data_IF_466058619143
#
_entry.id   IF_466058619143
#
_cell.length_a   1.000
_cell.length_b   1.000
_cell.length_c   1.000
_cell.angle_alpha   90.00
_cell.angle_beta   90.00
_cell.angle_gamma   90.00
#
_symmetry.space_group_name_H-M   'P 1'
#
loop_
_entity.id
_entity.type
_entity.pdbx_description
1 polymer ?
#
# COMPACT_ATOMS: atom_id res chain seq x y z
N UNK A 1 -43.26 -59.38 64.80
CA UNK A 1 -43.73 -59.96 62.93
C UNK A 1 -42.61 -58.92 62.25
N UNK A 2 -41.95 -58.98 61.65
CA UNK A 2 -41.13 -58.23 61.43
C UNK A 2 -41.29 -57.62 59.34
N UNK A 3 -41.75 -56.72 59.12
CA UNK A 3 -41.46 -56.17 57.46
C UNK A 3 -40.31 -56.14 56.99
N UNK A 4 -39.56 -56.56 56.47
CA UNK A 4 -38.53 -56.89 55.27
C UNK A 4 -38.55 -55.44 54.10
N UNK A 5 -37.83 -54.39 54.21
CA UNK A 5 -37.77 -53.62 52.89
C UNK A 5 -37.12 -53.94 52.22
N UNK A 6 -37.49 -54.82 50.83
CA UNK A 6 -37.36 -54.91 49.40
C UNK A 6 -36.26 -53.81 49.27
N UNK A 7 -35.23 -54.08 49.20
CA UNK A 7 -34.12 -53.04 48.23
C UNK A 7 -33.94 -53.14 46.59
N UNK A 8 -34.62 -52.50 45.78
CA UNK A 8 -34.65 -52.32 44.36
C UNK A 8 -33.03 -52.27 43.92
N UNK A 9 -33.15 -53.70 42.90
CA UNK A 9 -31.62 -53.31 42.13
C UNK A 9 -31.85 -52.48 41.24
N UNK A 10 -30.91 -51.89 41.32
CA UNK A 10 -30.30 -51.03 40.15
C UNK A 10 -29.87 -52.13 38.78
N UNK A 11 -30.57 -51.82 38.15
CA UNK A 11 -30.17 -52.00 36.60
C UNK A 11 -28.84 -51.42 36.24
N UNK A 12 -27.90 -52.40 35.77
CA UNK A 12 -26.63 -50.93 35.23
C UNK A 12 -27.15 -50.97 33.79
N UNK A 13 -26.81 -49.68 33.09
CA UNK A 13 -26.76 -48.76 32.06
C UNK A 13 -26.11 -49.60 30.83
N UNK A 14 -26.94 -49.87 29.73
CA UNK A 14 -25.74 -50.50 28.88
C UNK A 14 -24.54 -49.73 28.29
N UNK A 15 -23.35 -50.41 28.59
CA UNK A 15 -22.36 -50.07 28.25
C UNK A 15 -22.28 -49.55 26.68
N UNK A 16 -22.07 -48.46 26.44
CA UNK A 16 -21.87 -47.81 24.91
C UNK A 16 -20.77 -48.80 24.33
N UNK A 17 -20.75 -49.96 23.20
CA UNK A 17 -19.88 -50.70 22.69
C UNK A 17 -19.48 -49.82 21.95
N UNK A 18 -17.81 -49.49 22.13
CA UNK A 18 -17.31 -48.91 21.06
C UNK A 18 -17.82 -49.61 19.58
N UNK A 19 -18.14 -48.49 18.65
CA UNK A 19 -18.58 -48.43 17.34
C UNK A 19 -16.82 -48.16 17.12
N UNK A 20 -16.51 -48.87 15.84
CA UNK A 20 -15.27 -48.60 15.44
C UNK A 20 -15.52 -47.26 14.52
N UNK A 21 -15.45 -46.15 15.29
CA UNK A 21 -15.14 -45.13 15.05
C UNK A 21 -14.58 -44.55 13.71
N UNK A 22 -15.27 -44.47 12.57
CA UNK A 22 -14.77 -43.99 11.17
C UNK A 22 -14.85 -42.64 11.63
N UNK A 23 -13.32 -42.00 11.89
CA UNK A 23 -12.91 -40.79 11.53
C UNK A 23 -13.15 -40.04 10.36
N UNK A 24 -13.98 -40.68 9.51
CA UNK A 24 -14.48 -39.80 8.35
C UNK A 24 -15.68 -39.44 8.59
N UNK A 25 -16.53 -40.06 8.97
CA UNK A 25 -18.34 -39.64 9.12
C UNK A 25 -18.58 -38.64 10.39
N UNK A 26 -17.36 -38.48 10.96
CA UNK A 26 -17.77 -37.23 11.87
C UNK A 26 -17.43 -35.68 11.59
N UNK A 27 -18.63 -34.92 12.54
CA UNK A 27 -18.28 -33.54 11.72
C UNK A 27 -17.35 -32.82 12.71
N UNK A 28 -17.09 -32.01 12.53
CA UNK A 28 -15.77 -31.04 12.85
C UNK A 28 -15.62 -30.52 14.60
N UNK A 29 -16.79 -30.77 14.96
CA UNK A 29 -16.75 -30.35 16.56
C UNK A 29 -16.92 -31.49 16.83
N UNK A 30 -17.33 -32.79 16.32
CA UNK A 30 -17.48 -33.98 16.99
C UNK A 30 -16.17 -34.77 17.27
N UNK A 31 -15.57 -34.53 16.02
CA UNK A 31 -13.95 -34.54 16.22
C UNK A 31 -12.86 -34.02 16.92
N UNK A 32 -13.32 -32.70 17.08
CA UNK A 32 -12.52 -32.08 18.05
C UNK A 32 -13.09 -32.62 19.56
N UNK A 33 -14.43 -32.76 19.77
CA UNK A 33 -14.75 -33.52 21.87
C UNK A 33 -13.94 -34.97 21.54
N UNK A 34 -14.43 -35.74 20.55
CA UNK A 34 -13.37 -37.17 20.66
C UNK A 34 -12.06 -37.04 20.72
N UNK A 35 -11.40 -35.47 19.94
CA UNK A 35 -9.62 -35.67 20.18
C UNK A 35 -9.30 -35.25 21.94
N UNK A 36 -10.38 -34.26 22.10
CA UNK A 36 -10.22 -34.11 23.34
C UNK A 36 -10.18 -34.64 24.76
N UNK A 37 -11.03 -36.35 25.00
CA UNK A 37 -10.58 -37.49 25.93
C UNK A 37 -10.61 -38.47 25.46
N UNK A 38 -9.88 -38.62 23.86
CA UNK A 38 -9.32 -39.33 23.71
C UNK A 38 -8.08 -40.04 23.91
N UNK A 39 -7.62 -40.98 23.98
CA UNK A 39 -6.14 -41.34 24.53
C UNK A 39 -5.01 -41.32 22.94
N UNK A 40 -4.11 -40.58 23.67
CA UNK A 40 -2.91 -39.83 22.27
C UNK A 40 -2.17 -41.08 21.85
N UNK A 41 -2.11 -42.03 22.59
CA UNK A 41 -1.51 -43.17 22.64
C UNK A 41 -1.82 -43.80 21.34
N UNK A 42 -3.20 -43.74 20.90
CA UNK A 42 -4.06 -44.68 19.63
C UNK A 42 -3.18 -43.94 18.53
N UNK A 43 -2.76 -44.70 17.31
CA UNK A 43 -2.58 -44.43 16.30
C UNK A 43 -2.97 -43.54 15.25
N UNK A 44 -4.37 -44.13 15.15
CA UNK A 44 -5.26 -42.76 14.77
C UNK A 44 -5.33 -41.60 15.18
N UNK A 45 -5.42 -41.56 16.45
CA UNK A 45 -5.86 -40.18 17.51
C UNK A 45 -4.60 -39.24 17.05
N UNK A 46 -3.64 -40.27 17.18
CA UNK A 46 -2.10 -39.15 16.91
C UNK A 46 -1.83 -38.36 15.45
N UNK A 47 -2.46 -39.06 14.69
CA UNK A 47 -2.21 -39.26 13.23
C UNK A 47 -3.28 -37.56 13.13
N UNK A 48 -4.92 -37.60 13.24
CA UNK A 48 -5.33 -36.67 13.68
C UNK A 48 -5.11 -35.36 14.39
N UNK A 49 -4.30 -35.99 15.45
CA UNK A 49 -3.53 -34.41 16.22
C UNK A 49 -2.70 -33.57 15.89
N UNK A 50 -1.94 -34.46 14.97
CA UNK A 50 -0.89 -34.01 14.15
C UNK A 50 -1.84 -33.16 12.74
N UNK A 51 -2.16 -33.57 12.46
CA UNK A 51 -3.32 -33.20 11.10
C UNK A 51 -3.90 -31.60 11.61
N UNK A 52 -4.53 -31.79 13.08
CA UNK A 52 -4.89 -30.35 13.55
C UNK A 52 -4.04 -29.11 13.53
N UNK A 53 -2.92 -29.81 14.10
CA UNK A 53 -1.83 -28.67 14.75
C UNK A 53 -1.29 -28.18 13.49
N UNK A 54 -1.12 -28.73 12.27
CA UNK A 54 -0.76 -28.21 10.74
C UNK A 54 -1.76 -27.91 10.55
N UNK A 55 -3.14 -27.84 10.63
CA UNK A 55 -4.09 -26.83 9.77
C UNK A 55 -4.00 -25.57 10.75
N UNK A 56 -3.84 -26.10 12.09
CA UNK A 56 -3.75 -24.19 13.10
C UNK A 56 -2.02 -23.68 12.77
N UNK A 57 -1.05 -24.38 12.41
CA UNK A 57 0.25 -23.59 12.12
C UNK A 57 -0.05 -22.76 10.45
N UNK A 58 -0.76 -23.47 9.55
CA UNK A 58 -0.79 -23.14 8.00
C UNK A 58 -1.64 -22.09 8.40
N UNK A 59 -3.15 -21.81 9.14
CA UNK A 59 -3.79 -20.87 9.28
C UNK A 59 -3.04 -19.61 9.94
N UNK A 60 -1.81 -19.46 11.37
CA UNK A 60 -0.92 -18.80 11.27
C UNK A 60 -0.06 -18.23 10.12
N UNK A 61 0.03 -18.93 9.52
CA UNK A 61 1.10 -18.31 8.27
C UNK A 61 0.34 -17.63 7.24
N UNK A 62 -0.84 -18.51 6.90
CA UNK A 62 -2.06 -17.40 6.12
C UNK A 62 -2.06 -15.91 6.44
N UNK A 63 -2.30 -16.12 8.08
CA UNK A 63 -2.95 -14.77 8.41
C UNK A 63 -1.35 -14.02 8.74
N UNK A 64 -0.30 -14.08 9.12
CA UNK A 64 0.85 -13.55 8.68
C UNK A 64 1.03 -13.02 7.13
N UNK A 65 0.67 -13.90 6.34
CA UNK A 65 0.76 -13.60 4.82
C UNK A 65 -0.56 -12.10 4.37
N UNK A 66 -1.29 -12.44 4.87
CA UNK A 66 -2.41 -11.26 4.64
C UNK A 66 -1.92 -10.23 5.26
N UNK A 67 -1.03 -10.08 6.46
CA UNK A 67 -0.57 -8.98 6.85
C UNK A 67 0.57 -8.01 6.17
N UNK A 68 1.65 -9.18 5.98
CA UNK A 68 2.67 -8.93 5.13
C UNK A 68 1.83 -8.03 3.95
N UNK A 69 0.82 -9.19 3.13
CA UNK A 69 0.10 -8.47 1.78
C UNK A 69 -0.47 -6.79 2.11
N UNK A 70 -1.59 -6.90 3.02
CA UNK A 70 -1.70 -5.42 3.54
C UNK A 70 -0.77 -4.23 3.56
N UNK A 71 -0.40 -4.37 3.71
CA UNK A 71 1.02 -3.60 4.22
C UNK A 71 2.17 -3.46 3.02
N UNK A 72 1.95 -4.29 2.29
CA UNK A 72 2.75 -4.27 0.59
C UNK A 72 2.05 -3.56 0.12
N UNK A 73 0.19 -3.45 -0.18
CA UNK A 73 -0.96 -2.68 -0.76
C UNK A 73 -0.50 -1.48 -0.01
N UNK A 74 -0.42 -1.58 1.20
CA UNK A 74 -0.56 0.08 1.79
C UNK A 74 0.49 1.16 0.89
N UNK A 75 1.97 0.21 1.17
CA UNK A 75 3.43 1.05 0.54
C UNK A 75 3.13 1.04 -0.66
N UNK A 76 2.46 0.12 -1.99
CA UNK A 76 2.28 0.58 -3.03
C UNK A 76 1.36 1.49 -3.38
N UNK A 77 0.49 1.89 -2.69
CA UNK A 77 -0.56 2.87 -3.03
C UNK A 77 -0.34 4.12 -2.19
N UNK A 78 0.57 4.13 -1.31
CA UNK A 78 1.34 5.35 -0.63
C UNK A 78 2.09 6.02 -1.78
N UNK A 79 2.90 5.27 -2.33
CA UNK A 79 3.91 4.62 -3.76
C UNK A 79 3.33 5.85 -4.59
N UNK A 80 2.19 4.61 -5.16
CA UNK A 80 1.01 5.78 -6.34
C UNK A 80 0.82 6.65 -6.27
N UNK A 81 0.15 7.31 -5.11
CA UNK A 81 -0.37 8.53 -4.64
C UNK A 81 0.71 9.64 -5.12
N UNK A 82 1.89 9.18 -4.50
CA UNK A 82 3.20 10.10 -4.65
C UNK A 82 3.35 10.11 -5.80
N UNK A 83 3.35 9.19 -6.88
CA UNK A 83 3.58 9.40 -7.90
C UNK A 83 2.82 10.22 -8.90
N UNK A 84 1.24 10.25 -8.34
CA UNK A 84 0.38 11.05 -9.16
C UNK A 84 0.39 12.54 -8.80
N UNK A 85 0.90 12.86 -7.76
CA UNK A 85 1.54 14.44 -7.29
C UNK A 85 2.46 14.66 -7.85
N UNK A 86 3.39 13.68 -7.63
CA UNK A 86 4.55 14.82 -8.66
C UNK A 86 4.50 14.63 -10.12
N UNK A 87 3.55 13.62 -10.67
CA UNK A 87 3.54 13.94 -12.03
C UNK A 87 2.45 14.89 -12.63
N UNK A 88 1.15 15.05 -11.82
CA UNK A 88 0.65 16.66 -11.51
C UNK A 88 1.15 17.51 -11.59
N UNK A 89 2.16 17.86 -10.44
CA UNK A 89 3.24 19.00 -10.25
C UNK A 89 4.11 19.01 -11.45
N UNK A 90 4.74 18.12 -11.88
CA UNK A 90 5.71 18.37 -13.10
C UNK A 90 4.96 18.70 -14.30
N UNK A 91 3.40 18.28 -14.60
CA UNK A 91 2.99 18.77 -15.87
C UNK A 91 2.56 20.11 -15.63
N UNK A 92 1.90 20.59 -14.70
CA UNK A 92 1.53 21.89 -13.94
C UNK A 92 2.68 22.36 -14.19
N UNK A 93 4.07 22.62 -14.14
CA UNK A 93 5.19 23.41 -14.30
C UNK A 93 5.79 23.74 -15.88
N UNK A 94 5.47 22.47 -16.29
CA UNK A 94 5.87 22.31 -17.80
C UNK A 94 4.76 23.20 -18.86
N UNK A 95 3.05 23.26 -18.29
CA UNK A 95 2.20 23.88 -19.27
C UNK A 95 2.47 25.32 -18.71
N UNK A 96 2.63 25.82 -17.73
CA UNK A 96 3.09 26.95 -16.94
C UNK A 96 4.47 27.67 -17.70
N UNK A 97 5.29 26.81 -17.57
CA UNK A 97 6.19 27.38 -18.91
C UNK A 97 6.39 27.77 -19.96
N UNK A 98 5.43 26.63 -21.01
CA UNK A 98 4.84 26.58 -22.07
C UNK A 98 3.93 27.95 -22.36
N UNK A 99 2.97 27.86 -21.76
CA UNK A 99 2.46 29.57 -21.44
C UNK A 99 3.26 30.31 -21.68
N UNK A 100 4.12 30.75 -20.40
CA UNK A 100 4.96 31.95 -20.24
C UNK A 100 5.72 32.43 -21.58
N UNK A 101 6.46 31.25 -21.83
CA UNK A 101 7.51 31.10 -23.10
C UNK A 101 6.27 31.72 -24.70
N UNK A 102 5.01 31.23 -24.60
CA UNK A 102 4.21 31.69 -25.37
C UNK A 102 3.72 33.39 -25.22
N UNK A 103 3.79 33.63 -24.20
CA UNK A 103 3.14 35.03 -23.78
C UNK A 103 4.45 36.07 -24.47
N UNK A 104 5.70 35.62 -23.39
CA UNK A 104 7.20 35.75 -23.82
C UNK A 104 7.23 36.90 -25.46
N UNK A 105 6.84 35.68 -26.27
CA UNK A 105 6.92 35.86 -27.94
C UNK A 105 6.23 37.02 -28.69
N UNK A 106 5.08 36.75 -27.64
CA UNK A 106 3.97 38.38 -28.44
C UNK A 106 4.31 39.59 -27.77
N UNK A 107 5.01 39.67 -26.85
CA UNK A 107 5.84 40.63 -26.19
C UNK A 107 6.36 42.04 -27.26
N UNK A 108 5.82 42.96 -27.05
CA UNK A 108 6.39 44.08 -28.49
C UNK A 108 7.40 44.64 -27.56
N UNK A 109 7.73 44.75 -26.50
CA UNK A 109 8.74 45.35 -25.94
C UNK A 109 9.97 44.20 -25.11
N UNK A 110 11.18 44.41 -25.58
CA UNK A 110 12.01 43.23 -24.27
C UNK A 110 11.90 43.49 -22.83
N UNK A 111 11.48 44.64 -22.13
CA UNK A 111 11.23 44.97 -20.68
C UNK A 111 10.19 43.87 -20.41
N UNK A 112 9.49 43.77 -21.22
CA UNK A 112 8.18 43.05 -20.68
C UNK A 112 8.38 41.63 -20.76
N UNK A 113 9.02 41.60 -21.80
CA UNK A 113 9.67 40.09 -22.00
C UNK A 113 10.56 39.49 -20.85
N UNK A 114 11.45 40.00 -20.03
CA UNK A 114 12.02 39.88 -19.39
C UNK A 114 11.27 39.68 -17.45
N UNK A 115 10.26 40.86 -17.83
CA UNK A 115 9.63 40.32 -16.81
C UNK A 115 8.51 39.28 -16.49
N UNK A 116 8.68 38.71 -17.33
CA UNK A 116 7.48 37.44 -17.58
C UNK A 116 8.53 36.60 -17.14
N UNK A 117 10.15 36.50 -17.51
CA UNK A 117 10.79 35.49 -17.77
C UNK A 117 11.06 34.71 -16.51
N UNK A 118 10.78 36.50 -15.28
CA UNK A 118 10.79 36.06 -13.67
C UNK A 118 10.27 34.69 -13.21
N UNK A 119 8.80 34.67 -13.76
CA UNK A 119 8.01 33.63 -13.58
C UNK A 119 8.89 32.24 -14.02
N UNK A 120 9.01 32.43 -14.26
CA UNK A 120 9.97 30.80 -14.94
C UNK A 120 10.89 30.47 -14.52
N UNK A 121 10.82 28.83 -14.00
CA UNK A 121 12.18 28.36 -12.75
C UNK A 121 13.26 28.51 -13.19
N UNK A 122 14.11 28.93 -12.57
CA UNK A 122 15.55 28.95 -12.67
C UNK A 122 16.18 28.32 -13.30
N UNK A 123 17.07 28.53 -14.58
CA UNK A 123 17.63 27.62 -15.23
C UNK A 123 19.01 27.12 -14.50
N UNK A 124 19.18 25.73 -14.46
CA UNK A 124 19.94 25.23 -13.99
C UNK A 124 21.60 25.28 -14.25
N UNK A 125 21.97 25.89 -15.34
CA UNK A 125 23.08 25.99 -16.53
C UNK A 125 22.98 27.30 -17.09
N UNK A 126 23.00 28.08 -15.57
CA UNK A 126 23.44 29.45 -15.36
C UNK A 126 24.95 29.35 -14.93
N UNK A 127 25.76 29.07 -15.67
CA UNK A 127 27.09 29.28 -15.32
C UNK A 127 27.59 30.93 -15.16
N UNK A 128 28.30 31.20 -14.19
CA UNK A 128 28.30 32.52 -13.80
C UNK A 128 29.22 33.10 -14.34
N UNK A 129 28.63 33.71 -15.40
CA UNK A 129 28.98 34.15 -16.64
C UNK A 129 29.57 35.69 -16.34
N UNK A 130 30.97 35.57 -16.30
CA UNK A 130 31.69 36.86 -16.42
C UNK A 130 31.16 37.88 -17.12
N UNK A 131 31.25 39.26 -16.50
CA UNK A 131 30.31 40.05 -17.80
C UNK A 131 31.54 40.53 -18.78
N UNK A 132 31.08 39.90 -19.83
CA UNK A 132 32.03 40.04 -21.21
C UNK A 132 32.17 40.84 -22.18
N UNK A 133 30.74 41.77 -21.14
CA UNK A 133 29.90 43.30 -22.18
C UNK A 133 30.62 44.61 -22.73
N UNK A 134 31.13 44.75 -23.67
CA UNK A 134 32.03 46.00 -24.06
C UNK A 134 30.86 47.10 -23.41
N UNK A 135 31.44 48.30 -23.40
CA UNK A 135 30.83 49.75 -22.85
C UNK A 135 29.46 49.88 -24.07
N UNK A 136 29.85 49.69 -25.28
CA UNK A 136 29.26 49.80 -26.12
C UNK A 136 27.94 49.12 -26.47
N UNK A 137 27.62 48.16 -26.43
CA UNK A 137 27.39 46.89 -26.66
C UNK A 137 26.06 46.96 -25.13
N UNK A 138 26.92 47.45 -23.96
CA UNK A 138 25.53 48.12 -22.95
C UNK A 138 24.79 48.90 -23.32
N UNK A 139 25.56 49.84 -23.61
CA UNK A 139 24.61 51.25 -23.79
C UNK A 139 23.54 50.47 -25.31
N UNK A 140 23.67 49.85 -25.71
CA UNK A 140 23.00 49.60 -27.02
C UNK A 140 21.77 48.46 -26.42
N UNK A 141 21.74 47.53 -25.60
CA UNK A 141 20.94 47.05 -24.64
C UNK A 141 20.12 47.85 -23.52
N UNK A 142 20.77 48.92 -22.90
CA UNK A 142 19.94 49.91 -22.31
C UNK A 142 18.95 50.68 -23.27
N UNK A 143 19.42 50.84 -24.23
CA UNK A 143 18.98 51.56 -25.28
C UNK A 143 17.27 50.40 -25.91
N UNK A 144 17.50 49.12 -25.71
CA UNK A 144 16.73 48.17 -26.35
C UNK A 144 15.40 48.35 -25.07
N UNK A 145 16.18 48.26 -23.97
CA UNK A 145 14.92 47.75 -22.74
C UNK A 145 14.34 48.92 -22.58
N UNK A 146 14.71 50.62 -22.52
CA UNK A 146 14.04 51.47 -22.40
C UNK A 146 13.18 51.66 -23.53
N UNK A 147 12.72 50.84 -24.84
CA UNK A 147 12.19 51.36 -26.04
C UNK A 147 10.91 50.87 -25.59
N UNK A 148 9.91 51.69 -25.32
CA UNK A 148 8.49 51.26 -25.19
C UNK A 148 7.66 51.49 -26.04
N UNK A 149 8.06 51.99 -27.38
CA UNK A 149 7.66 51.48 -28.50
C UNK A 149 7.51 50.08 -29.36
N UNK A 150 8.11 49.02 -28.60
CA UNK A 150 8.51 48.11 -29.17
C UNK A 150 9.53 48.19 -30.87
N UNK A 151 9.23 47.06 -30.87
CA UNK A 151 9.79 47.34 -32.63
C UNK A 151 8.66 46.68 -33.49
N UNK A 152 7.71 47.84 -33.68
CA UNK A 152 6.79 47.94 -34.55
C UNK A 152 6.53 47.91 -36.27
N UNK A 153 6.39 47.24 -36.94
CA UNK A 153 5.88 47.22 -38.33
C UNK A 153 5.17 48.16 -38.28
#
# INVERSE_FOLDING_TARGET
MADAKTLLRNKPAPRFRKSSCDASKMTPEQKARYLAFADPTKPDVKTMLAAALMKERKALDNRQKELEDKNLIGVLKASEARNRLRNTRLQYQNLRAQEINFLISFQRNAKGAVRLEVFLPPRRNIAKLSDCMNTIQRSRIEEILEDESGFGC
#
